data_IF_080693639825
#
_entry.id   IF_080693639825
#
_cell.length_a   1.000
_cell.length_b   1.000
_cell.length_c   1.000
_cell.angle_alpha   90.00
_cell.angle_beta   90.00
_cell.angle_gamma   90.00
#
_symmetry.space_group_name_H-M   'P 1'
#
loop_
_entity.id
_entity.type
_entity.pdbx_description
1 polymer ?
#
# COMPACT_ATOMS: atom_id res chain seq x y z
N UNK A 1 21.70 -1.16 -4.04
CA UNK A 1 21.17 -1.80 -3.50
C UNK A 1 19.86 -2.20 -3.88
N UNK A 2 19.31 -2.98 -4.28
CA UNK A 2 18.03 -3.51 -4.62
C UNK A 2 17.17 -3.75 -3.53
N UNK A 3 16.00 -3.00 -3.09
CA UNK A 3 15.22 -3.43 -2.38
C UNK A 3 14.08 -4.80 -2.41
N UNK A 4 13.97 -5.81 -1.98
CA UNK A 4 12.92 -6.44 -2.53
C UNK A 4 11.55 -5.96 -2.02
N UNK A 5 10.80 -6.09 -3.12
CA UNK A 5 9.62 -5.55 -3.42
C UNK A 5 8.64 -6.21 -1.91
N UNK A 6 9.10 -6.97 -1.34
CA UNK A 6 7.82 -7.73 0.10
C UNK A 6 8.83 -6.70 1.19
N UNK A 7 9.95 -5.77 1.05
CA UNK A 7 10.79 -5.17 1.83
C UNK A 7 9.81 -3.87 2.01
N UNK A 8 9.63 -3.51 0.72
CA UNK A 8 8.93 -1.92 0.82
C UNK A 8 7.62 -2.07 0.76
N UNK A 9 6.94 -3.29 0.70
CA UNK A 9 5.59 -3.57 1.07
C UNK A 9 5.23 -3.64 2.82
N UNK A 10 6.34 -3.96 3.40
CA UNK A 10 6.46 -4.30 4.71
C UNK A 10 6.42 -3.41 5.30
N UNK A 11 7.48 -2.15 4.89
CA UNK A 11 7.97 -0.76 5.60
C UNK A 11 6.80 0.04 5.11
N UNK A 12 6.10 0.01 4.02
CA UNK A 12 5.02 0.90 3.90
C UNK A 12 4.17 0.83 4.75
N UNK A 13 3.67 -0.79 4.95
CA UNK A 13 2.52 -1.32 6.00
C UNK A 13 2.25 -0.68 7.28
N UNK A 14 4.06 -0.59 7.63
CA UNK A 14 4.44 0.27 9.22
C UNK A 14 4.26 1.74 8.97
N UNK A 15 4.85 2.28 8.51
CA UNK A 15 4.54 3.63 8.19
C UNK A 15 3.33 3.78 7.67
N UNK A 16 2.19 3.06 7.38
CA UNK A 16 0.66 3.67 7.21
C UNK A 16 0.12 3.62 8.35
N UNK A 17 0.91 2.79 9.62
CA UNK A 17 -0.35 2.62 10.78
C UNK A 17 0.74 3.52 11.88
N UNK A 18 1.84 4.35 11.71
CA UNK A 18 2.16 5.50 12.55
C UNK A 18 2.04 6.36 11.77
N UNK A 19 1.56 6.81 10.84
CA UNK A 19 1.34 7.98 10.15
C UNK A 19 0.17 8.85 10.81
N UNK A 20 -0.23 9.74 10.65
CA UNK A 20 -1.10 10.24 11.33
C UNK A 20 -2.41 11.34 10.19
N UNK A 21 -2.67 10.10 9.61
CA UNK A 21 -3.98 10.15 8.86
C UNK A 21 -5.35 9.75 9.57
N UNK A 22 -6.41 10.16 8.89
CA UNK A 22 -7.39 10.17 9.07
C UNK A 22 -8.14 8.38 9.15
N UNK A 23 -8.83 7.88 10.16
CA UNK A 23 -8.82 6.57 10.62
C UNK A 23 -9.56 6.32 9.42
N UNK A 24 -10.57 6.38 8.97
CA UNK A 24 -11.09 5.62 7.97
C UNK A 24 -10.12 5.46 6.65
N UNK A 25 -9.38 6.65 6.48
CA UNK A 25 -8.17 6.64 5.22
C UNK A 25 -6.96 5.45 5.54
N UNK A 26 -6.79 5.65 6.74
CA UNK A 26 -5.84 4.26 7.23
C UNK A 26 -6.05 2.73 6.74
N UNK A 27 -7.42 2.91 7.18
CA UNK A 27 -7.90 1.16 6.93
C UNK A 27 -7.88 1.00 5.34
N UNK A 28 -8.41 2.11 4.98
CA UNK A 28 -8.54 1.82 3.39
C UNK A 28 -7.00 1.75 3.01
N UNK A 29 -5.99 2.31 3.51
CA UNK A 29 -4.36 2.07 2.79
C UNK A 29 -4.39 0.95 2.97
N UNK A 30 -4.74 0.61 3.94
CA UNK A 30 -4.10 -1.23 5.08
C UNK A 30 -4.81 -2.21 3.98
N UNK A 31 -5.80 -2.20 3.95
CA UNK A 31 -6.41 -3.16 2.61
C UNK A 31 -5.78 -3.09 1.51
N UNK A 32 -5.68 -1.94 0.73
CA UNK A 32 -4.85 -1.92 -0.35
C UNK A 32 -3.51 -2.48 -0.56
N UNK A 33 -2.89 -2.08 0.75
CA UNK A 33 -1.21 -3.01 0.75
C UNK A 33 -1.43 -4.18 1.04
N UNK A 34 -2.49 -4.19 1.98
CA UNK A 34 -2.52 -6.05 2.22
C UNK A 34 -2.45 -6.71 0.66
N UNK A 35 -3.66 -6.31 0.42
CA UNK A 35 -3.98 -6.96 -0.90
C UNK A 35 -2.76 -7.16 -2.24
N UNK A 36 -1.82 -6.00 -2.03
CA UNK A 36 -0.49 -5.74 -2.89
C UNK A 36 0.26 -6.93 -2.65
N UNK A 37 0.31 -7.13 -1.05
CA UNK A 37 1.42 -8.02 -0.15
C UNK A 37 0.51 -9.98 -0.78
N UNK A 38 -0.24 -9.72 -0.22
CA UNK A 38 -0.92 -10.91 -1.01
C UNK A 38 0.00 -11.55 -2.07
N UNK A 39 -0.53 -10.66 -3.39
CA UNK A 39 0.16 -11.14 -4.47
C UNK A 39 1.56 -10.93 -4.77
N UNK A 40 2.08 -10.18 -4.16
CA UNK A 40 3.59 -10.09 -3.97
C UNK A 40 3.95 -11.28 -3.37
N UNK A 41 3.37 -12.05 -2.52
CA UNK A 41 3.26 -13.87 -2.01
C UNK A 41 3.33 -14.72 -2.97
N UNK A 42 2.22 -14.37 -3.75
CA UNK A 42 1.57 -15.61 -5.19
C UNK A 42 3.17 -15.55 -6.11
N UNK A 43 4.17 -14.88 -5.95
CA UNK A 43 5.17 -14.27 -6.85
C UNK A 43 5.22 -12.89 -7.89
N UNK A 44 3.92 -11.91 -8.10
CA UNK A 44 3.67 -11.29 -8.59
C UNK A 44 4.02 -9.88 -7.65
N UNK A 45 5.11 -10.05 -7.92
CA UNK A 45 6.10 -8.55 -7.23
C UNK A 45 6.94 -7.68 -8.06
N UNK A 46 6.13 -7.58 -9.38
CA UNK A 46 6.95 -6.77 -10.11
C UNK A 46 6.72 -5.32 -10.05
N UNK A 47 7.61 -4.24 -10.98
CA UNK A 47 7.48 -2.79 -10.27
C UNK A 47 6.18 -2.22 -10.64
N UNK A 48 5.33 -2.67 -11.43
CA UNK A 48 3.94 -2.46 -11.87
C UNK A 48 2.93 -2.70 -10.75
N UNK A 49 3.08 -3.66 -10.03
CA UNK A 49 2.58 -3.85 -8.93
C UNK A 49 2.67 -2.70 -8.09
N UNK A 50 3.71 -2.34 -7.52
CA UNK A 50 4.12 -0.88 -6.95
C UNK A 50 3.60 0.32 -7.10
N UNK A 51 3.69 0.12 -8.48
CA UNK A 51 2.83 1.76 -9.00
C UNK A 51 1.53 1.43 -8.85
N UNK A 52 0.83 0.25 -9.35
CA UNK A 52 -0.69 -0.08 -8.94
C UNK A 52 -1.01 0.62 -7.88
N UNK A 53 -0.15 -0.12 -6.85
CA UNK A 53 -0.44 0.03 -5.53
C UNK A 53 -0.31 1.87 -5.42
N UNK A 54 0.46 2.82 -5.87
CA UNK A 54 0.63 4.12 -5.04
C UNK A 54 -0.62 4.88 -5.97
N UNK A 55 -1.11 4.27 -7.61
CA UNK A 55 -2.11 5.01 -8.06
C UNK A 55 -3.57 4.52 -6.97
N UNK A 56 -3.88 3.54 -6.59
CA UNK A 56 -4.93 2.70 -5.99
C UNK A 56 -4.79 3.78 -4.52
N UNK A 57 -3.65 4.33 -3.40
CA UNK A 57 -3.80 4.98 -2.39
C UNK A 57 -4.06 6.39 -2.81
N UNK A 58 -3.63 6.36 -3.89
CA UNK A 58 -4.24 8.51 -4.25
C UNK A 58 -5.33 8.59 -4.89
N UNK A 59 -6.00 7.54 -5.39
CA UNK A 59 -7.63 7.40 -5.70
C UNK A 59 -8.14 7.35 -4.28
N UNK A 60 -7.71 6.58 -3.31
CA UNK A 60 -8.28 6.73 -2.13
C UNK A 60 -8.52 7.61 -1.30
N UNK A 61 -7.70 8.46 -1.69
CA UNK A 61 -7.78 9.98 -0.74
C UNK A 61 -8.36 10.62 -1.48
N UNK A 62 -8.67 10.88 -2.67
CA UNK A 62 -9.87 11.89 -3.56
C UNK A 62 -11.29 11.25 -3.21
N UNK A 63 -11.62 9.42 -2.73
CA UNK A 63 -12.26 9.07 -1.86
C UNK A 63 -12.87 9.51 -1.02
N UNK A 64 -12.19 10.28 0.07
CA UNK A 64 -12.61 10.62 1.31
C UNK A 64 -14.44 11.64 1.04
N UNK A 65 -15.06 10.89 2.12
CA UNK A 65 -15.82 12.09 2.33
C UNK A 65 -15.36 13.26 3.15
N UNK A 66 -15.47 14.58 3.13
CA UNK A 66 -15.27 15.27 3.34
C UNK A 66 -16.08 15.72 4.72
#
# INVERSE_FOLDING_TARGET
>A
MGYSSEDILSNTFRVCKTANIPEYLKLEYIKEIGLCHARAVEGVASLLQLSGLIARLCLKQKEQPQ
#
